data_IF_074075870382
#
_entry.id   IF_074075870382
#
_cell.length_a   1.000
_cell.length_b   1.000
_cell.length_c   1.000
_cell.angle_alpha   90.00
_cell.angle_beta   90.00
_cell.angle_gamma   90.00
#
_symmetry.space_group_name_H-M   'P 1'
#
loop_
_entity.id
_entity.type
_entity.pdbx_description
1 polymer ?
#
# COMPACT_ATOMS: atom_id res chain seq x y z
N UNK A 1 2.56 3.18 11.13
CA UNK A 1 2.80 1.82 10.83
C UNK A 1 3.84 1.09 12.26
N UNK A 2 3.05 0.44 12.83
CA UNK A 2 4.03 -0.27 13.83
C UNK A 2 5.23 -0.97 13.42
N UNK A 3 6.75 -0.95 14.15
CA UNK A 3 7.90 -1.10 13.56
C UNK A 3 7.68 -2.84 13.85
N UNK A 4 6.97 -3.50 14.30
CA UNK A 4 7.09 -4.93 14.23
C UNK A 4 6.17 -5.27 12.90
N UNK A 5 5.09 -4.65 12.55
CA UNK A 5 4.95 -5.17 11.91
C UNK A 5 5.55 -5.03 10.39
N UNK A 6 5.91 -3.77 10.42
CA UNK A 6 6.76 -3.33 9.44
C UNK A 6 8.10 -4.26 9.66
N UNK A 7 8.48 -4.52 10.40
CA UNK A 7 9.70 -5.89 10.37
C UNK A 7 9.34 -7.16 9.98
N UNK A 8 8.15 -7.54 10.30
CA UNK A 8 7.28 -8.96 9.85
C UNK A 8 7.02 -8.63 8.08
N UNK A 9 6.25 -7.48 7.50
CA UNK A 9 5.97 -7.35 6.43
C UNK A 9 7.60 -7.29 5.72
N UNK A 10 8.57 -6.60 6.34
CA UNK A 10 9.99 -6.49 5.58
C UNK A 10 10.48 -8.04 5.55
N UNK A 11 10.36 -8.76 6.14
CA UNK A 11 10.98 -10.38 6.27
C UNK A 11 10.40 -11.33 4.97
N UNK A 12 8.81 -10.79 5.05
CA UNK A 12 8.10 -11.89 3.91
C UNK A 12 8.33 -11.08 2.81
N UNK A 13 8.42 -9.67 2.57
CA UNK A 13 8.12 -9.23 1.21
C UNK A 13 9.54 -8.47 0.93
N UNK A 14 11.15 -9.43 1.18
CA UNK A 14 11.76 -8.49 1.19
C UNK A 14 12.34 -7.81 0.12
N UNK A 15 12.02 -8.07 -1.31
CA UNK A 15 12.09 -8.15 -2.77
C UNK A 15 10.90 -6.76 -3.04
N UNK A 16 10.17 -6.69 -2.48
CA UNK A 16 9.37 -5.75 -2.49
C UNK A 16 9.23 -4.67 -1.80
N UNK A 17 10.01 -4.79 -0.71
CA UNK A 17 9.81 -3.90 0.56
C UNK A 17 10.70 -2.63 0.03
N UNK A 18 10.25 -1.02 0.31
CA UNK A 18 10.74 -0.26 0.32
C UNK A 18 10.45 0.33 1.66
N UNK A 19 11.52 0.91 2.45
CA UNK A 19 11.62 1.81 3.68
C UNK A 19 10.62 2.75 3.77
N UNK A 20 9.87 3.74 2.52
CA UNK A 20 8.84 4.29 2.31
C UNK A 20 7.64 3.87 2.69
N UNK A 21 7.42 2.58 3.16
CA UNK A 21 6.10 1.88 3.09
C UNK A 21 6.42 1.69 5.10
N UNK A 22 7.36 2.27 5.36
CA UNK A 22 7.33 2.19 7.10
C UNK A 22 6.75 3.66 7.62
N UNK A 23 6.32 4.67 6.29
CA UNK A 23 5.32 5.78 6.64
C UNK A 23 4.09 5.54 6.45
N UNK A 24 3.58 4.53 6.46
CA UNK A 24 2.28 4.13 6.52
C UNK A 24 1.56 4.69 7.76
N UNK A 25 0.16 4.81 7.93
CA UNK A 25 -0.71 4.83 9.40
C UNK A 25 -0.67 3.30 9.21
N UNK A 26 -1.47 2.61 10.95
CA UNK A 26 -1.55 1.72 11.17
C UNK A 26 -2.52 1.25 10.53
N UNK A 27 -3.35 1.85 10.33
CA UNK A 27 -4.90 1.40 9.64
C UNK A 27 -4.44 1.05 8.00
N UNK A 28 -3.79 1.92 7.35
CA UNK A 28 -3.67 1.14 6.10
C UNK A 28 -2.81 -0.28 6.14
N UNK A 29 -1.77 -0.93 6.91
CA UNK A 29 -1.53 -2.20 6.85
C UNK A 29 -2.37 -2.98 6.10
N UNK A 30 -3.65 -3.42 6.00
CA UNK A 30 -4.36 -4.11 5.42
C UNK A 30 -4.51 -4.02 3.62
N UNK A 31 -4.22 -2.85 3.68
CA UNK A 31 -3.99 -2.30 1.71
C UNK A 31 -2.85 -2.75 1.32
N UNK A 32 -2.10 -2.43 2.15
CA UNK A 32 -0.42 -2.51 1.85
C UNK A 32 -0.37 -4.48 1.33
N UNK A 33 -0.89 -4.76 2.52
CA UNK A 33 -0.56 -6.18 2.60
C UNK A 33 -1.59 -7.19 1.39
N UNK A 34 -2.59 -6.33 0.90
CA UNK A 34 -3.40 -6.87 -0.26
C UNK A 34 -1.92 -6.08 -1.61
N UNK A 35 -1.66 -5.20 -2.02
CA UNK A 35 -1.17 -4.74 -2.59
C UNK A 35 0.19 -5.46 -2.62
N UNK A 36 0.83 -5.87 -1.65
CA UNK A 36 2.53 -6.91 -1.73
C UNK A 36 2.21 -8.51 -2.48
N UNK A 37 0.77 -9.06 -1.68
CA UNK A 37 0.24 -10.66 -2.21
C UNK A 37 0.25 -9.90 -3.68
N UNK A 38 -0.72 -9.43 -4.04
CA UNK A 38 -0.91 -8.77 -5.54
C UNK A 38 0.73 -9.11 -6.44
N UNK A 39 1.51 -8.00 -5.91
CA UNK A 39 2.74 -7.92 -6.86
C UNK A 39 3.55 -8.78 -6.62
N UNK A 40 3.39 -10.07 -5.55
CA UNK A 40 4.27 -10.73 -5.20
C UNK A 40 4.03 -12.00 -6.23
N UNK A 41 2.31 -12.12 -6.35
CA UNK A 41 1.48 -13.45 -7.39
C UNK A 41 1.89 -13.14 -9.13
N UNK A 42 2.25 -11.64 -9.13
CA UNK A 42 2.57 -11.08 -10.34
C UNK A 42 4.30 -11.38 -10.54
N UNK A 43 5.15 -11.27 -9.27
CA UNK A 43 6.52 -11.68 -9.57
C UNK A 43 6.85 -13.30 -9.77
N UNK A 44 5.96 -14.15 -9.29
CA UNK A 44 6.17 -15.37 -9.40
C UNK A 44 5.53 -16.29 -10.44
N UNK A 45 5.31 -16.13 -11.94
CA UNK A 45 4.73 -16.75 -13.04
C UNK A 45 5.75 -16.16 -14.44
N UNK A 46 6.68 -16.71 -14.21
CA UNK A 46 7.42 -17.32 -14.92
C UNK A 46 8.17 -18.47 -15.45
N UNK A 47 8.87 -18.95 -16.21
CA UNK A 47 9.51 -20.65 -16.56
C UNK A 47 10.38 -20.56 -15.18
N UNK A 48 10.18 -21.36 -14.00
CA UNK A 48 11.37 -22.13 -12.94
C UNK A 48 12.49 -22.45 -13.77
N UNK A 49 12.82 -22.15 -14.66
CA UNK A 49 14.50 -22.76 -14.65
C UNK A 49 14.85 -22.97 -13.27
N UNK A 50 15.17 -24.44 -13.55
CA UNK A 50 15.63 -25.00 -12.42
C UNK A 50 17.15 -24.59 -11.79
N UNK A 51 17.87 -23.28 -12.90
CA UNK A 51 19.08 -22.39 -12.37
C UNK A 51 18.73 -21.62 -11.40
N UNK A 52 17.58 -21.01 -11.39
CA UNK A 52 17.85 -19.31 -10.82
C UNK A 52 16.21 -19.93 -9.64
N UNK A 53 16.01 -20.56 -8.08
CA UNK A 53 15.69 -20.40 -7.22
C UNK A 53 14.77 -19.09 -6.52
N UNK A 54 14.73 -18.07 -7.49
CA UNK A 54 15.10 -16.56 -6.93
C UNK A 54 13.30 -15.82 -7.36
N UNK A 55 12.80 -15.69 -6.54
CA UNK A 55 11.75 -14.96 -7.37
C UNK A 55 12.33 -13.90 -7.96
N UNK A 56 11.72 -13.67 -8.99
CA UNK A 56 12.25 -12.84 -10.19
C UNK A 56 11.28 -11.26 -9.70
N UNK A 57 11.87 -10.25 -8.94
CA UNK A 57 11.16 -9.07 -8.84
C UNK A 57 11.28 -8.13 -9.91
N UNK A 58 9.92 -7.72 -10.59
CA UNK A 58 10.44 -7.00 -11.88
C UNK A 58 10.12 -5.89 -11.81
N UNK A 59 9.21 -5.05 -10.31
CA UNK A 59 9.39 -3.79 -10.48
C UNK A 59 10.05 -3.41 -8.73
N UNK A 60 10.53 -2.72 -8.47
CA UNK A 60 10.77 -1.88 -7.24
C UNK A 60 9.50 -0.70 -7.01
N UNK A 61 9.12 -1.13 -5.48
CA UNK A 61 7.53 -0.24 -5.18
C UNK A 61 8.37 0.61 -4.26
N UNK A 62 7.58 1.79 -4.82
CA UNK A 62 7.87 2.98 -3.52
C UNK A 62 6.16 3.23 -3.05
N UNK A 63 5.78 3.47 -2.02
CA UNK A 63 4.74 4.22 -1.02
C UNK A 63 5.26 5.82 -0.86
N UNK A 64 4.47 6.98 -1.06
CA UNK A 64 3.96 8.17 -0.79
C UNK A 64 2.96 8.01 -0.27
N UNK A 65 2.83 8.96 0.91
CA UNK A 65 1.61 8.98 1.76
C UNK A 65 1.31 10.45 2.10
N UNK A 66 -0.13 10.59 1.60
CA UNK A 66 -0.63 11.73 1.97
C UNK A 66 -1.60 12.23 2.93
N UNK A 67 -2.09 12.92 3.30
CA UNK A 67 -3.14 13.58 4.41
C UNK A 67 -4.30 11.97 4.57
N UNK A 68 -4.97 12.43 3.19
CA UNK A 68 -6.31 11.41 2.59
C UNK A 68 -6.07 10.15 2.15
N UNK A 69 -4.73 10.03 1.49
CA UNK A 69 -4.47 8.56 0.62
C UNK A 69 -2.90 8.49 0.54
N UNK A 70 -2.25 6.93 0.14
CA UNK A 70 -1.30 6.59 -0.35
C UNK A 70 -1.16 6.34 -1.93
N UNK A 71 -0.28 6.77 -2.21
CA UNK A 71 0.11 6.53 -3.89
C UNK A 71 1.46 5.47 -3.57
N UNK A 72 0.88 4.05 -4.66
CA UNK A 72 2.40 3.36 -4.78
C UNK A 72 2.69 3.41 -6.14
N UNK A 73 3.75 3.44 -6.16
CA UNK A 73 4.65 3.54 -7.54
C UNK A 73 5.21 2.40 -7.83
N UNK A 74 5.02 1.63 -8.82
CA UNK A 74 6.06 0.70 -9.29
C UNK A 74 7.10 1.01 -10.55
N UNK A 75 8.80 1.06 -10.04
CA UNK A 75 9.60 1.16 -11.53
C UNK A 75 10.01 0.01 -11.82
N UNK A 76 9.92 -0.34 -13.26
CA UNK A 76 10.55 -1.67 -14.12
C UNK A 76 12.09 -2.11 -13.66
N UNK A 77 12.34 -3.08 -13.30
CA UNK A 77 13.64 -3.50 -12.95
C UNK A 77 13.79 -4.72 -14.31
N UNK A 78 13.24 -5.72 -14.80
CA UNK A 78 13.49 -5.87 -15.90
C UNK A 78 13.17 -4.84 -16.83
N UNK A 79 14.20 -5.73 -18.28
CA UNK A 79 14.04 -5.07 -19.63
C UNK A 79 12.72 -4.61 -20.27
N UNK A 80 12.43 -3.50 -20.80
CA UNK A 80 10.98 -3.71 -21.66
C UNK A 80 10.73 -4.59 -22.25
N UNK A 81 11.42 -5.55 -22.87
CA UNK A 81 10.58 -6.39 -23.36
C UNK A 81 10.15 -7.63 -23.01
N UNK A 82 10.41 -7.84 -21.59
CA UNK A 82 10.08 -8.80 -20.55
C UNK A 82 8.38 -8.22 -19.84
N UNK A 83 8.03 -7.23 -20.20
CA UNK A 83 6.93 -6.68 -19.88
C UNK A 83 5.96 -6.99 -20.68
N UNK A 84 5.42 -8.07 -20.12
CA UNK A 84 3.63 -8.54 -21.03
C UNK A 84 2.69 -7.43 -20.91
N UNK A 85 1.98 -6.86 -21.84
CA UNK A 85 0.98 -6.07 -21.78
C UNK A 85 -0.25 -6.23 -20.34
N UNK A 86 -0.60 -7.48 -20.21
CA UNK A 86 -1.35 -8.06 -19.50
C UNK A 86 -0.93 -8.02 -17.26
N UNK A 87 0.94 -8.15 -17.91
CA UNK A 87 1.36 -8.38 -16.29
C UNK A 87 1.42 -6.48 -16.00
N UNK A 88 1.55 -5.56 -17.41
CA UNK A 88 1.45 -4.21 -17.26
C UNK A 88 -0.09 -3.50 -16.63
N UNK A 89 -0.70 -4.11 -16.81
CA UNK A 89 -2.27 -4.16 -17.18
C UNK A 89 -2.17 -4.37 -15.14
N UNK A 90 -2.35 -5.18 -15.14
CA UNK A 90 -2.58 -6.08 -13.58
C UNK A 90 -1.61 -5.60 -12.30
N UNK A 91 -0.29 -4.49 -12.80
CA UNK A 91 0.23 -4.07 -11.97
C UNK A 91 -0.97 -3.03 -11.92
N UNK A 92 -0.99 -1.95 -12.81
CA UNK A 92 -1.54 -0.61 -12.73
C UNK A 92 -2.73 -0.96 -11.73
N UNK A 93 -3.36 -1.78 -12.18
CA UNK A 93 -4.96 -2.31 -11.48
C UNK A 93 -4.41 -2.75 -9.84
N UNK A 94 -3.45 -3.26 -9.66
CA UNK A 94 -2.95 -3.15 -8.34
C UNK A 94 -2.34 -1.87 -7.58
N UNK A 95 -2.29 -0.96 -8.12
CA UNK A 95 -1.73 0.78 -7.49
C UNK A 95 -2.47 1.00 -7.48
N UNK A 96 -3.87 0.99 -8.61
CA UNK A 96 -5.04 1.64 -8.18
C UNK A 96 -5.62 1.80 -7.49
N UNK A 97 -6.20 0.20 -7.22
CA UNK A 97 -6.62 -0.09 -6.02
C UNK A 97 -6.27 -0.53 -4.74
N UNK A 98 -5.19 -0.16 -4.53
CA UNK A 98 -4.27 0.29 -3.10
C UNK A 98 -4.52 1.77 -3.05
N UNK A 99 -4.74 2.75 -4.27
CA UNK A 99 -4.68 4.10 -3.67
C UNK A 99 -6.43 4.22 -3.59
N UNK A 100 -7.57 3.61 -4.00
CA UNK A 100 -8.64 3.59 -3.66
C UNK A 100 -8.58 2.91 -2.25
N UNK A 101 -8.41 1.96 -1.92
CA UNK A 101 -8.74 1.38 -0.67
C UNK A 101 -8.21 2.18 0.81
N UNK A 102 -7.09 3.22 0.73
CA UNK A 102 -6.56 4.17 1.10
C UNK A 102 -7.45 5.21 1.06
N UNK A 103 -8.29 5.92 0.70
CA UNK A 103 -9.14 6.98 0.46
C UNK A 103 -10.12 5.93 1.27
N UNK A 104 -11.08 5.05 1.55
CA UNK A 104 -12.05 4.55 2.36
C UNK A 104 -11.38 4.08 3.24
N UNK A 105 -10.61 3.82 4.00
CA UNK A 105 -10.23 2.91 5.35
C UNK A 105 -9.73 4.30 6.12
N UNK A 106 -10.06 3.71 7.85
CA UNK A 106 -9.42 4.49 8.45
C UNK A 106 -8.02 4.70 8.37
N UNK A 107 -7.44 5.64 8.61
CA UNK A 107 -6.01 5.55 9.26
C UNK A 107 -5.47 4.75 10.17
N UNK A 108 -6.24 5.32 11.09
CA UNK A 108 -5.91 4.41 12.90
C UNK A 108 -6.01 2.87 12.43
N UNK A 109 -7.17 2.56 12.57
CA UNK A 109 -7.57 1.25 12.98
C UNK A 109 -7.77 0.10 11.91
N UNK A 110 -8.25 1.09 10.71
CA UNK A 110 -8.12 -0.06 9.54
C UNK A 110 -9.76 -0.30 9.11
N UNK A 111 -10.64 0.23 9.72
CA UNK A 111 -11.98 -0.06 9.40
C UNK A 111 -12.79 1.07 8.38
N UNK A 112 -13.34 0.81 7.99
CA UNK A 112 -14.55 1.60 6.75
C UNK A 112 -14.24 3.24 7.45
N UNK A 113 -13.68 4.29 6.37
CA UNK A 113 -13.84 5.82 6.90
C UNK A 113 -13.83 6.29 5.58
N UNK A 114 -13.78 7.50 6.35
CA UNK A 114 -14.46 8.96 5.17
C UNK A 114 -13.31 10.02 5.25
N UNK A 115 -13.19 10.45 4.80
CA UNK A 115 -12.54 12.07 4.15
C UNK A 115 -13.45 12.73 5.30
N UNK A 116 -12.84 13.24 6.21
CA UNK A 116 -12.76 14.51 6.80
C UNK A 116 -11.49 15.70 6.87
N UNK A 117 -12.39 16.35 6.41
CA UNK A 117 -11.40 17.65 6.25
C UNK A 117 -11.20 18.36 7.16
N UNK A 118 -10.16 19.35 7.24
CA UNK A 118 -9.83 20.16 8.30
C UNK A 118 -11.12 21.21 8.43
N UNK A 119 -11.63 21.40 9.18
CA UNK A 119 -12.62 22.35 9.65
C UNK A 119 -11.72 23.14 10.11
N UNK A 120 -12.34 24.97 10.12
CA UNK A 120 -11.95 26.12 10.72
C UNK A 120 -11.77 25.28 12.07
N UNK A 121 -10.51 25.10 12.91
CA UNK A 121 -10.06 24.88 14.30
C UNK A 121 -9.90 23.61 14.50
N UNK A 122 -10.21 22.78 13.79
CA UNK A 122 -9.42 20.79 13.77
C UNK A 122 -7.86 20.99 13.03
N UNK A 123 -7.76 20.10 13.49
CA UNK A 123 -5.76 19.83 13.55
C UNK A 123 -5.54 19.20 12.53
N UNK A 124 -6.72 18.35 11.96
CA UNK A 124 -6.31 16.95 11.67
C UNK A 124 -7.02 16.82 10.27
N UNK A 125 -6.57 16.56 9.18
CA UNK A 125 -7.27 15.67 7.68
C UNK A 125 -6.97 14.59 7.71
N UNK A 126 -7.22 14.00 7.24
CA UNK A 126 -7.51 12.36 6.55
C UNK A 126 -9.06 11.66 6.70
N UNK A 127 -8.63 10.42 6.41
CA UNK A 127 -9.63 9.25 6.47
C UNK A 127 -9.68 8.44 7.45
N UNK A 128 -11.02 8.55 8.48
CA UNK A 128 -11.36 8.22 9.76
C UNK A 128 -12.56 7.69 9.91
N UNK A 129 -13.11 6.71 10.49
CA UNK A 129 -14.34 6.19 10.52
C UNK A 129 -14.80 6.86 11.98
N UNK A 130 -15.98 6.91 12.53
CA UNK A 130 -16.78 7.29 13.26
C UNK A 130 -16.41 7.45 15.07
N UNK A 131 -15.68 6.52 14.97
CA UNK A 131 -15.10 6.69 16.28
C UNK A 131 -13.43 7.17 16.54
N UNK A 132 -13.20 7.46 15.19
CA UNK A 132 -11.43 7.61 15.02
C UNK A 132 -11.78 9.44 14.63
N UNK A 133 -12.77 9.60 14.61
CA UNK A 133 -13.39 11.09 13.79
C UNK A 133 -12.87 12.28 15.09
N UNK A 134 -11.60 12.90 14.79
CA UNK A 134 -11.60 14.12 15.20
C UNK A 134 -12.17 15.57 15.57
N UNK A 135 -13.32 15.39 14.79
CA UNK A 135 -14.07 16.46 15.12
C UNK A 135 -15.31 15.59 15.75
N UNK A 136 -15.59 14.89 16.33
CA UNK A 136 -16.51 14.06 17.12
C UNK A 136 -16.50 14.88 18.76
N UNK A 137 -15.67 15.88 18.86
CA UNK A 137 -15.47 16.50 20.34
C UNK A 137 -16.93 17.02 20.77
N UNK A 138 -17.44 15.75 21.81
CA UNK A 138 -18.68 16.43 22.55
C UNK A 138 -19.58 17.49 22.60
N UNK A 139 -20.40 16.79 22.12
CA UNK A 139 -21.87 17.32 22.48
C UNK A 139 -22.45 16.87 23.50
N UNK A 140 -22.24 16.83 25.08
CA UNK A 140 -22.67 16.00 26.40
C UNK A 140 -22.14 17.20 27.64
#
# INVERSE_FOLDING_TARGET
MNKEIAGRLRAEYEYLWHRSMEALPDGWTEPLVHLLERMYRLSTVGPSNFMSPGLITWVNLRVEVGSSSASAFAMPVMAPGKWHPERALACVEALTEFHAQTQETCLICGAEGHLRMRILGSRDEGVFCDTHNPGATNEA
#
